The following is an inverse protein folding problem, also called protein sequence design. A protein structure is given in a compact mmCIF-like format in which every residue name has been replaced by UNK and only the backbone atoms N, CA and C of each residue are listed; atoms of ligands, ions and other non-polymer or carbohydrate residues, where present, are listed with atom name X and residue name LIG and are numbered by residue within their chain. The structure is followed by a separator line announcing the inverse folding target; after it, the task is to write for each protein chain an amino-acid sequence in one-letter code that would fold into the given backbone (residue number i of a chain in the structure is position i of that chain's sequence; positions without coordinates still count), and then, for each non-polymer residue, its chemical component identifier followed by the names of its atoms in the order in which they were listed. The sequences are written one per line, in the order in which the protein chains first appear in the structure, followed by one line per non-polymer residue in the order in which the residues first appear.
data_IF_824105197202
#
_entry.id   IF_824105197202
#
_cell.length_a   1.000
_cell.length_b   1.000
_cell.length_c   1.000
_cell.angle_alpha   90.00
_cell.angle_beta   90.00
_cell.angle_gamma   90.00
#
_symmetry.space_group_name_H-M   'P 1'
#
loop_
_entity.id
_entity.type
_entity.pdbx_description
1 polymer ?
#
# COMPACT_ATOMS: atom_id res chain seq x y z
N UNK A 1 -110.29 -40.56 68.82
CA UNK A 1 -110.27 -41.84 68.00
C UNK A 1 -109.52 -42.07 66.81
N UNK A 2 -108.68 -42.38 66.39
CA UNK A 2 -107.87 -42.96 65.27
C UNK A 2 -106.95 -41.86 65.19
N UNK A 3 -105.60 -42.66 64.93
CA UNK A 3 -104.24 -42.81 64.20
C UNK A 3 -104.16 -42.61 63.17
N UNK A 4 -103.60 -41.71 62.85
CA UNK A 4 -102.73 -42.05 61.44
C UNK A 4 -101.14 -41.57 61.35
N UNK A 5 -100.69 -42.84 60.74
CA UNK A 5 -98.95 -42.67 60.29
C UNK A 5 -98.79 -41.90 59.07
N UNK A 6 -97.96 -40.60 59.15
CA UNK A 6 -97.12 -40.64 58.16
C UNK A 6 -95.96 -40.99 57.85
N UNK A 7 -95.75 -41.59 56.90
CA UNK A 7 -94.48 -41.78 56.87
C UNK A 7 -93.34 -41.01 55.76
N UNK A 8 -92.36 -40.69 56.21
CA UNK A 8 -91.42 -40.12 55.36
C UNK A 8 -90.57 -40.78 54.61
N UNK A 9 -90.66 -40.07 53.66
CA UNK A 9 -89.69 -39.96 52.08
C UNK A 9 -88.44 -39.75 52.68
N UNK A 10 -88.00 -40.97 52.04
CA UNK A 10 -85.96 -40.05 52.53
C UNK A 10 -85.86 -39.92 50.44
N UNK A 11 -85.74 -38.77 50.50
CA UNK A 11 -85.39 -38.70 48.64
C UNK A 11 -83.98 -38.84 48.69
N UNK A 12 -83.49 -40.06 48.60
CA UNK A 12 -81.78 -40.21 47.95
C UNK A 12 -81.40 -39.40 46.60
N UNK A 13 -80.62 -38.49 47.03
CA UNK A 13 -79.76 -37.76 45.96
C UNK A 13 -78.85 -38.30 45.37
N UNK A 14 -79.01 -38.19 43.62
CA UNK A 14 -78.28 -39.04 42.87
C UNK A 14 -77.08 -38.78 42.58
N UNK A 15 -76.05 -39.87 42.59
CA UNK A 15 -75.29 -40.38 42.79
C UNK A 15 -74.02 -39.54 42.01
N UNK A 16 -74.54 -39.44 40.82
CA UNK A 16 -74.32 -38.09 40.01
C UNK A 16 -73.47 -36.76 40.03
N UNK A 17 -73.73 -35.82 40.88
CA UNK A 17 -73.17 -34.83 41.75
C UNK A 17 -71.89 -35.04 42.23
N UNK A 18 -71.61 -35.80 43.40
CA UNK A 18 -70.19 -36.21 43.86
C UNK A 18 -68.94 -36.28 42.59
N UNK A 19 -69.29 -36.69 41.49
CA UNK A 19 -68.60 -37.71 40.40
C UNK A 19 -67.99 -36.40 39.55
N UNK A 20 -69.16 -35.36 38.93
CA UNK A 20 -68.89 -34.13 38.67
C UNK A 20 -67.70 -33.69 39.31
N UNK A 21 -68.16 -32.95 40.75
CA UNK A 21 -67.76 -32.17 41.69
C UNK A 21 -65.91 -32.67 41.70
N UNK A 22 -65.59 -33.44 41.47
CA UNK A 22 -64.57 -34.46 41.76
C UNK A 22 -63.75 -34.02 40.37
N UNK A 23 -64.23 -34.18 39.50
CA UNK A 23 -64.03 -34.29 38.05
C UNK A 23 -63.47 -32.85 37.96
N UNK A 24 -64.36 -31.66 38.46
CA UNK A 24 -63.78 -30.30 38.17
C UNK A 24 -62.56 -29.92 39.10
N UNK A 25 -62.77 -30.37 40.13
CA UNK A 25 -61.54 -30.34 41.69
C UNK A 25 -60.09 -30.61 40.62
N UNK A 26 -60.43 -31.56 40.20
CA UNK A 26 -58.92 -32.24 39.43
C UNK A 26 -58.64 -30.94 38.35
N UNK A 27 -59.32 -31.06 37.23
CA UNK A 27 -59.26 -30.14 36.55
C UNK A 27 -58.64 -28.73 36.72
N UNK A 28 -59.13 -28.17 37.92
CA UNK A 28 -58.53 -27.06 38.62
C UNK A 28 -57.27 -27.04 39.22
N UNK A 29 -57.08 -28.25 39.73
CA UNK A 29 -55.84 -28.02 40.15
C UNK A 29 -54.60 -28.67 38.76
N UNK A 30 -55.23 -29.29 38.13
CA UNK A 30 -54.01 -29.61 37.00
C UNK A 30 -54.26 -28.06 36.12
N UNK A 31 -55.01 -26.95 36.12
CA UNK A 31 -54.98 -25.60 35.56
C UNK A 31 -53.69 -24.88 36.47
N UNK A 32 -54.20 -24.96 37.91
CA UNK A 32 -53.52 -24.13 38.84
C UNK A 32 -52.31 -24.64 38.75
N UNK A 33 -51.41 -26.20 38.60
CA UNK A 33 -50.16 -26.71 38.13
C UNK A 33 -49.48 -25.89 36.92
N UNK A 34 -50.28 -25.70 36.20
CA UNK A 34 -49.95 -25.46 34.91
C UNK A 34 -49.93 -23.82 34.00
N UNK A 35 -50.49 -22.83 35.09
CA UNK A 35 -50.47 -21.56 35.51
C UNK A 35 -49.06 -21.39 36.31
N UNK A 36 -49.12 -22.40 37.62
CA UNK A 36 -47.94 -22.22 38.21
C UNK A 36 -46.28 -22.61 37.06
N UNK A 37 -46.69 -23.55 36.47
CA UNK A 37 -45.51 -24.01 35.55
C UNK A 37 -45.33 -22.69 34.53
N UNK A 38 -46.26 -22.32 34.07
CA UNK A 38 -46.05 -20.88 33.39
C UNK A 38 -45.44 -19.71 33.86
N UNK A 39 -45.95 -19.79 34.75
CA UNK A 39 -44.91 -18.17 35.86
C UNK A 39 -43.32 -18.82 35.88
N UNK A 40 -43.32 -19.91 36.43
CA UNK A 40 -41.83 -20.08 36.04
C UNK A 40 -40.84 -20.19 34.95
N UNK A 41 -41.39 -20.61 34.17
CA UNK A 41 -40.67 -20.56 32.79
C UNK A 41 -40.70 -19.22 32.57
N UNK A 42 -41.79 -18.32 32.27
CA UNK A 42 -41.80 -16.52 32.13
C UNK A 42 -40.47 -16.31 33.07
N UNK A 43 -40.41 -16.44 34.53
CA UNK A 43 -39.61 -15.99 34.88
C UNK A 43 -38.20 -16.41 34.16
N UNK A 44 -37.71 -17.65 34.40
CA UNK A 44 -36.35 -17.87 33.77
C UNK A 44 -36.22 -17.58 32.81
N UNK A 45 -37.14 -17.35 31.35
CA UNK A 45 -37.20 -16.92 30.47
C UNK A 45 -36.23 -15.19 30.59
N UNK A 46 -36.82 -14.33 31.37
CA UNK A 46 -36.88 -13.29 31.66
C UNK A 46 -35.68 -12.47 32.39
N UNK A 47 -35.42 -13.82 33.07
CA UNK A 47 -33.61 -13.98 33.65
C UNK A 47 -32.70 -14.30 32.70
N UNK A 48 -32.86 -15.01 32.30
CA UNK A 48 -32.20 -15.57 31.06
C UNK A 48 -31.84 -13.99 30.27
N UNK A 49 -32.72 -13.51 29.67
CA UNK A 49 -32.97 -12.20 28.51
C UNK A 49 -31.93 -11.19 29.26
N UNK A 50 -32.35 -10.91 30.68
CA UNK A 50 -31.56 -9.63 31.42
C UNK A 50 -30.15 -9.89 31.70
N UNK A 51 -29.65 -11.58 31.26
CA UNK A 51 -28.20 -12.27 31.60
C UNK A 51 -27.91 -11.80 29.72
N UNK A 52 -28.42 -12.22 29.23
CA UNK A 52 -28.00 -12.13 27.77
C UNK A 52 -28.01 -10.46 27.31
N UNK A 53 -28.60 -9.46 28.12
CA UNK A 53 -28.37 -8.20 27.52
C UNK A 53 -27.28 -7.43 28.31
N UNK A 54 -27.11 -8.69 29.50
CA UNK A 54 -25.77 -7.96 30.23
C UNK A 54 -24.74 -7.81 29.64
N UNK A 55 -24.40 -9.29 28.83
CA UNK A 55 -23.33 -9.96 28.39
C UNK A 55 -22.93 -9.00 27.02
N UNK A 56 -24.32 -8.58 26.54
CA UNK A 56 -24.14 -8.11 24.94
C UNK A 56 -23.69 -7.08 25.27
N UNK A 57 -24.19 -5.98 26.34
CA UNK A 57 -23.78 -4.64 26.77
C UNK A 57 -22.49 -4.85 27.14
N UNK A 58 -22.15 -5.64 27.67
CA UNK A 58 -20.63 -5.59 28.50
C UNK A 58 -19.72 -5.40 27.12
N UNK A 59 -20.16 -6.56 26.08
CA UNK A 59 -19.27 -6.67 24.66
C UNK A 59 -19.31 -5.88 24.13
N UNK A 60 -20.69 -4.81 23.87
CA UNK A 60 -20.20 -3.64 23.05
C UNK A 60 -19.62 -2.57 23.86
N UNK A 61 -19.46 -2.28 24.97
CA UNK A 61 -18.05 -1.29 25.51
C UNK A 61 -17.44 -1.61 25.54
N UNK A 62 -16.86 -3.01 25.62
CA UNK A 62 -15.37 -3.19 25.94
C UNK A 62 -15.14 -2.94 23.89
N UNK A 63 -15.73 -3.37 22.82
CA UNK A 63 -15.78 -3.00 21.65
C UNK A 63 -15.30 -1.32 21.09
N UNK A 64 -16.34 -0.89 22.15
CA UNK A 64 -16.24 0.62 22.21
C UNK A 64 -15.04 1.16 22.98
N UNK A 65 -14.52 0.94 23.53
CA UNK A 65 -13.07 1.31 24.14
C UNK A 65 -12.10 0.83 23.81
N UNK A 66 -11.79 -0.65 22.98
CA UNK A 66 -11.25 -0.37 21.79
C UNK A 66 -11.09 0.22 20.71
N UNK A 67 -12.34 0.15 20.10
CA UNK A 67 -12.11 1.13 19.02
C UNK A 67 -11.28 2.55 19.53
N UNK A 68 -12.12 3.47 20.41
CA UNK A 68 -11.64 4.38 21.35
C UNK A 68 -10.02 4.82 20.81
N UNK A 69 -9.64 3.62 21.58
CA UNK A 69 -7.80 3.22 22.06
C UNK A 69 -6.96 3.60 20.28
N UNK A 70 -7.69 2.34 19.20
CA UNK A 70 -7.32 2.59 18.12
C UNK A 70 -7.50 3.76 17.66
N UNK A 71 -8.46 4.71 17.50
CA UNK A 71 -8.10 5.64 16.79
C UNK A 71 -7.41 6.57 17.10
N UNK A 72 -7.39 7.09 18.85
CA UNK A 72 -6.29 7.92 19.27
C UNK A 72 -4.80 7.24 18.56
N UNK A 73 -4.32 6.14 18.85
CA UNK A 73 -3.40 5.87 18.53
C UNK A 73 -3.05 5.78 16.84
N UNK A 74 -3.97 6.01 15.96
CA UNK A 74 -4.06 6.26 14.52
C UNK A 74 -3.77 8.00 14.38
N UNK A 75 -4.21 8.78 15.45
CA UNK A 75 -4.30 10.10 15.37
C UNK A 75 -2.65 10.32 15.51
N UNK A 76 -2.60 9.51 16.97
CA UNK A 76 -0.68 10.01 17.27
C UNK A 76 0.04 9.49 15.99
N UNK A 77 -0.64 8.46 15.31
CA UNK A 77 0.58 8.53 14.23
C UNK A 77 0.47 9.18 13.00
N UNK A 78 -0.90 9.23 12.49
CA UNK A 78 -0.84 10.26 11.63
C UNK A 78 -0.07 11.84 12.03
N UNK A 79 -0.07 11.86 13.03
CA UNK A 79 0.63 13.43 13.48
C UNK A 79 2.19 13.31 13.14
N UNK A 80 2.71 12.22 14.12
CA UNK A 80 4.08 11.63 14.07
C UNK A 80 4.61 11.59 11.97
N UNK A 81 3.75 11.18 11.33
CA UNK A 81 3.99 10.85 10.35
C UNK A 81 4.11 12.27 9.55
N UNK A 82 2.82 13.13 10.00
CA UNK A 82 3.54 14.51 8.88
C UNK A 82 4.11 15.67 9.54
N UNK A 83 4.44 15.35 11.07
CA UNK A 83 5.66 16.10 11.35
C UNK A 83 7.42 15.50 10.53
N UNK A 84 6.96 13.77 10.65
CA UNK A 84 8.37 13.67 10.00
C UNK A 84 8.65 13.98 8.55
N UNK A 85 7.67 15.00 7.46
CA UNK A 85 7.77 15.88 6.61
C UNK A 85 8.13 16.76 6.64
N UNK A 86 7.52 17.46 7.45
CA UNK A 86 8.04 18.95 8.35
C UNK A 86 9.39 18.64 8.73
N UNK A 87 9.92 17.57 9.59
CA UNK A 87 11.24 18.40 9.79
C UNK A 87 12.18 17.57 8.73
N UNK A 88 12.01 16.82 7.27
CA UNK A 88 12.74 16.17 6.78
C UNK A 88 11.89 16.38 5.11
N UNK A 89 12.11 17.54 4.62
CA UNK A 89 11.66 18.07 3.99
C UNK A 89 11.84 17.57 2.28
N UNK A 90 13.08 17.05 2.50
CA UNK A 90 13.65 15.84 1.38
C UNK A 90 12.88 14.93 0.95
N UNK A 91 12.40 14.43 1.97
CA UNK A 91 11.41 13.17 1.68
C UNK A 91 10.18 13.57 0.65
N UNK A 92 9.92 14.63 0.69
CA UNK A 92 8.66 15.14 0.12
C UNK A 92 8.89 14.97 -1.80
N UNK A 93 10.33 14.98 -2.13
CA UNK A 93 10.95 13.99 -3.28
C UNK A 93 10.65 12.72 -3.51
N UNK A 94 10.72 11.72 -2.62
CA UNK A 94 10.22 10.35 -2.16
C UNK A 94 8.89 9.78 -2.16
N UNK A 95 8.18 10.70 -1.42
CA UNK A 95 6.95 10.48 -1.09
C UNK A 95 5.81 11.75 -1.00
N UNK A 96 5.68 11.94 -2.41
CA UNK A 96 4.91 13.16 -2.80
C UNK A 96 3.64 12.75 -2.66
N UNK A 97 2.70 14.02 -2.48
CA UNK A 97 0.89 14.25 -2.07
C UNK A 97 0.73 13.41 -2.88
N UNK A 98 0.10 12.24 -3.26
CA UNK A 98 -0.81 11.85 -4.21
C UNK A 98 -2.01 12.21 -4.39
N UNK A 99 -3.06 12.56 -2.34
CA UNK A 99 -4.08 13.08 -2.78
C UNK A 99 -4.37 13.87 -1.85
N UNK A 100 -4.47 15.03 -2.46
CA UNK A 100 -4.33 16.44 -2.00
C UNK A 100 -5.64 16.31 -0.30
N UNK A 101 -6.68 15.59 -0.73
CA UNK A 101 -7.88 15.90 0.06
C UNK A 101 -7.88 14.85 1.46
N UNK A 102 -6.90 14.06 1.38
CA UNK A 102 -6.65 13.16 2.46
C UNK A 102 -5.14 13.28 2.78
N UNK A 103 -4.68 14.13 2.23
CA UNK A 103 -3.09 14.02 2.65
C UNK A 103 -2.44 12.84 2.27
N UNK A 104 -2.78 12.15 1.38
CA UNK A 104 -1.83 10.60 1.23
C UNK A 104 -0.78 10.66 0.62
N UNK A 105 0.37 10.14 0.72
CA UNK A 105 1.50 10.30 0.33
C UNK A 105 1.97 8.47 -0.55
N UNK A 106 2.37 9.09 -1.98
CA UNK A 106 2.94 7.49 -2.88
C UNK A 106 4.12 7.91 -2.05
N UNK A 107 5.09 6.97 -1.39
CA UNK A 107 6.59 6.82 -1.42
C UNK A 107 7.19 5.69 -2.63
N UNK A 108 7.72 6.22 -3.45
CA UNK A 108 8.40 5.74 -4.44
C UNK A 108 10.29 5.82 -4.14
N UNK A 109 10.68 4.39 -4.59
CA UNK A 109 12.61 4.00 -4.50
C UNK A 109 13.72 5.43 -5.09
N UNK A 110 12.96 6.30 -5.80
CA UNK A 110 13.30 7.24 -6.68
C UNK A 110 12.32 8.81 -6.54
N UNK A 111 13.18 10.07 -6.73
CA UNK A 111 12.27 10.83 -6.46
C UNK A 111 11.43 11.06 -7.86
N UNK A 112 10.17 12.40 -7.79
CA UNK A 112 9.53 12.60 -8.44
C UNK A 112 9.80 12.51 -9.69
N UNK A 113 9.94 12.31 -10.62
CA UNK A 113 10.54 12.62 -12.33
C UNK A 113 11.39 11.47 -13.11
N UNK A 114 12.34 10.58 -11.75
CA UNK A 114 13.18 9.85 -11.86
C UNK A 114 12.60 8.42 -12.53
N UNK A 115 12.83 7.43 -12.81
CA UNK A 115 11.89 5.91 -13.22
C UNK A 115 13.71 4.99 -12.85
N UNK A 116 12.82 3.94 -11.38
CA UNK A 116 13.35 3.21 -11.34
C UNK A 116 14.20 1.98 -12.40
N UNK A 117 15.36 1.45 -11.91
CA UNK A 117 15.97 0.28 -13.19
C UNK A 117 16.62 -0.24 -11.84
N UNK A 118 16.73 -1.93 -11.48
CA UNK A 118 17.31 -1.84 -10.62
C UNK A 118 17.60 -1.61 -9.09
N UNK A 119 18.80 -1.56 -8.86
CA UNK A 119 19.43 -0.73 -8.07
C UNK A 119 19.52 1.21 -7.99
N UNK A 120 19.30 1.56 -9.34
CA UNK A 120 19.40 2.61 -9.48
C UNK A 120 18.20 3.86 -10.09
N UNK A 121 18.19 4.91 -10.09
CA UNK A 121 17.21 5.84 -10.77
C UNK A 121 18.06 6.71 -12.07
N UNK A 122 17.00 6.90 -13.04
CA UNK A 122 17.40 7.85 -14.54
C UNK A 122 16.40 8.48 -14.58
N UNK A 123 17.21 10.10 -14.60
CA UNK A 123 16.33 10.87 -15.65
C UNK A 123 16.94 11.04 -16.51
N UNK A 124 16.18 11.49 -17.32
CA UNK A 124 15.98 12.23 -18.96
C UNK A 124 15.50 13.55 -19.38
N UNK A 125 16.96 14.24 -19.64
CA UNK A 125 16.53 15.92 -19.57
C UNK A 125 15.89 15.73 -20.75
N UNK A 126 15.15 17.40 -20.33
CA UNK A 126 14.20 17.83 -21.85
C UNK A 126 15.54 18.98 -22.02
N UNK A 127 16.08 19.41 -21.60
CA UNK A 127 17.13 20.64 -22.05
C UNK A 127 18.11 19.84 -22.28
N UNK A 128 19.36 20.75 -23.28
CA UNK A 128 20.30 20.14 -23.64
C UNK A 128 21.58 21.18 -23.30
N UNK A 129 22.81 20.78 -23.33
CA UNK A 129 23.74 21.40 -22.88
C UNK A 129 25.39 20.03 -23.13
N UNK A 130 26.33 20.43 -23.09
CA UNK A 130 27.49 20.03 -23.58
C UNK A 130 27.77 18.72 -22.25
N UNK A 131 28.83 18.14 -22.91
CA UNK A 131 29.38 16.74 -21.57
C UNK A 131 29.35 17.51 -20.21
N UNK A 132 30.43 18.58 -20.20
CA UNK A 132 30.67 19.00 -18.70
C UNK A 132 29.36 19.54 -18.11
N UNK A 133 28.88 20.46 -18.50
CA UNK A 133 27.66 21.04 -17.70
C UNK A 133 26.33 20.28 -17.94
N UNK A 134 26.49 19.21 -18.45
CA UNK A 134 25.40 18.05 -18.34
C UNK A 134 25.64 17.30 -16.84
N UNK A 135 27.20 16.62 -16.41
CA UNK A 135 27.60 16.46 -15.58
C UNK A 135 27.28 17.14 -14.38
N UNK A 136 27.52 18.17 -14.33
CA UNK A 136 27.11 19.56 -13.14
C UNK A 136 25.70 19.58 -12.84
N UNK A 137 24.98 19.68 -13.85
CA UNK A 137 23.54 19.50 -14.05
C UNK A 137 22.87 18.48 -13.08
N UNK A 138 23.27 17.00 -13.39
CA UNK A 138 23.10 16.03 -12.53
C UNK A 138 23.85 15.84 -11.50
N UNK A 139 25.14 16.36 -11.24
CA UNK A 139 25.52 16.79 -9.95
C UNK A 139 24.44 17.54 -8.55
N UNK A 140 23.90 18.41 -9.15
CA UNK A 140 22.95 19.50 -8.66
C UNK A 140 22.18 18.68 -8.37
N UNK A 141 21.37 17.92 -8.82
CA UNK A 141 20.09 16.79 -8.88
C UNK A 141 20.49 15.67 -7.71
N UNK A 142 21.68 15.49 -7.35
CA UNK A 142 22.27 14.59 -6.00
C UNK A 142 22.68 13.36 -6.75
N UNK A 143 22.65 13.46 -8.56
CA UNK A 143 23.06 12.03 -9.29
C UNK A 143 24.79 12.25 -10.06
N UNK A 144 24.77 11.71 -11.01
CA UNK A 144 25.63 11.54 -11.81
C UNK A 144 25.37 11.57 -13.42
N UNK A 145 25.96 11.97 -14.17
CA UNK A 145 25.42 11.21 -15.57
C UNK A 145 25.94 9.49 -15.89
N UNK A 146 24.73 9.69 -16.57
CA UNK A 146 24.37 7.66 -16.59
C UNK A 146 25.69 6.91 -17.05
N UNK A 147 26.04 5.89 -16.18
CA UNK A 147 26.99 4.78 -15.73
C UNK A 147 26.11 3.83 -16.67
N UNK A 148 26.66 2.96 -17.50
CA UNK A 148 25.70 2.08 -18.05
C UNK A 148 27.03 0.50 -17.70
N UNK A 149 26.42 -0.37 -16.88
CA UNK A 149 27.15 -1.43 -15.82
C UNK A 149 26.44 -2.89 -16.45
N UNK A 150 25.80 -2.52 -16.56
CA UNK A 150 24.78 -4.05 -17.35
C UNK A 150 24.02 -4.07 -18.83
N UNK A 151 23.69 -4.86 -19.07
CA UNK A 151 23.10 -5.39 -20.55
C UNK A 151 21.59 -4.70 -20.46
N UNK A 152 21.01 -4.59 -19.09
CA UNK A 152 19.70 -4.61 -18.86
C UNK A 152 19.60 -3.16 -18.14
N UNK A 153 20.58 -2.51 -18.08
CA UNK A 153 20.80 -1.02 -18.06
C UNK A 153 20.38 -0.13 -19.59
N UNK A 154 20.94 -0.94 -20.11
CA UNK A 154 21.14 -0.42 -21.71
C UNK A 154 20.27 -0.68 -22.01
N UNK A 155 19.61 -1.97 -21.80
CA UNK A 155 17.95 -2.27 -23.06
C UNK A 155 17.02 -1.43 -21.86
N UNK A 156 17.43 -0.78 -20.66
CA UNK A 156 16.40 -0.16 -20.44
C UNK A 156 16.18 1.62 -20.56
N UNK A 157 17.66 2.09 -20.67
CA UNK A 157 17.97 2.88 -21.09
C UNK A 157 17.84 3.57 -22.84
N UNK A 158 17.74 2.55 -23.83
CA UNK A 158 17.56 2.46 -24.92
C UNK A 158 15.90 2.75 -24.66
N UNK A 159 15.22 1.58 -24.61
CA UNK A 159 13.91 1.75 -24.88
C UNK A 159 13.30 3.24 -24.50
N UNK A 160 13.96 3.60 -22.94
CA UNK A 160 13.07 4.98 -22.89
C UNK A 160 13.75 6.14 -23.64
N UNK A 161 15.08 5.86 -23.96
CA UNK A 161 15.40 7.17 -25.00
C UNK A 161 14.79 6.96 -26.22
N UNK A 162 14.28 5.64 -26.98
CA UNK A 162 13.05 5.83 -28.02
C UNK A 162 11.82 5.77 -27.25
N UNK A 163 11.27 5.73 -26.12
CA UNK A 163 10.21 6.22 -25.81
C UNK A 163 9.87 7.92 -25.77
N UNK A 164 11.18 8.19 -25.44
CA UNK A 164 11.26 10.08 -24.87
C UNK A 164 11.33 10.99 -25.68
N UNK A 165 12.70 10.32 -27.27
CA UNK A 165 13.24 11.12 -27.67
C UNK A 165 12.69 10.88 -29.21
N UNK A 166 12.04 12.14 -29.76
CA UNK A 166 11.88 11.62 -31.43
C UNK A 166 13.13 11.70 -32.31
N UNK A 167 14.24 10.93 -31.92
CA UNK A 167 15.46 10.73 -32.64
C UNK A 167 16.70 11.45 -31.68
N UNK A 168 16.47 12.56 -30.60
CA UNK A 168 16.90 12.80 -30.09
C UNK A 168 18.19 12.11 -29.00
N UNK A 169 19.73 12.41 -29.05
CA UNK A 169 20.82 11.42 -28.18
C UNK A 169 20.68 12.32 -27.05
N UNK A 170 21.02 11.40 -26.38
CA UNK A 170 21.35 11.89 -24.94
C UNK A 170 23.33 11.30 -24.56
N UNK A 171 23.73 12.22 -23.68
CA UNK A 171 24.79 11.88 -22.73
C UNK A 171 25.00 10.76 -22.05
N UNK A 172 25.84 10.28 -22.23
CA UNK A 172 26.24 9.10 -21.06
C UNK A 172 27.36 9.78 -20.41
N UNK A 173 27.72 9.27 -19.36
CA UNK A 173 28.89 9.08 -18.19
C UNK A 173 30.08 8.64 -19.06
N UNK A 174 30.58 8.86 -20.41
CA UNK A 174 31.48 8.18 -21.02
C UNK A 174 32.38 9.20 -21.56
N UNK A 175 34.17 9.40 -21.67
CA UNK A 175 34.39 9.88 -22.08
C UNK A 175 35.98 9.31 -22.46
N UNK A 176 36.74 10.02 -23.73
CA UNK A 176 37.94 9.88 -23.65
C UNK A 176 39.02 10.14 -22.33
N UNK A 177 39.83 9.70 -21.94
CA UNK A 177 40.59 10.33 -21.13
C UNK A 177 41.74 11.51 -21.61
N UNK A 178 41.66 11.22 -22.84
CA UNK A 178 42.61 11.89 -23.54
C UNK A 178 44.63 11.49 -23.49
N UNK A 179 45.45 11.65 -24.20
CA UNK A 179 46.07 10.70 -24.30
C UNK A 179 46.15 9.20 -24.18
N UNK A 180 47.03 8.38 -23.48
CA UNK A 180 46.99 7.10 -23.79
C UNK A 180 46.05 6.49 -23.19
N UNK A 181 45.18 7.42 -22.32
CA UNK A 181 44.27 6.91 -21.39
C UNK A 181 42.89 6.30 -22.57
N UNK A 182 42.40 5.26 -22.73
CA UNK A 182 41.27 4.63 -22.82
C UNK A 182 40.21 5.41 -22.64
N UNK A 183 38.94 4.66 -22.82
CA UNK A 183 37.56 5.46 -22.41
C UNK A 183 37.64 5.15 -20.76
N UNK A 184 36.97 6.04 -20.16
CA UNK A 184 36.66 6.00 -18.65
C UNK A 184 35.14 7.03 -18.44
N UNK A 185 34.74 6.38 -17.73
CA UNK A 185 33.23 6.65 -17.13
C UNK A 185 33.39 7.94 -16.17
N UNK A 186 32.49 8.88 -15.67
CA UNK A 186 32.32 9.71 -15.07
C UNK A 186 32.50 9.72 -13.92
N UNK A 187 32.63 8.43 -13.02
CA UNK A 187 33.20 8.05 -12.33
C UNK A 187 35.10 7.64 -11.90
N UNK A 188 35.54 7.60 -12.75
CA UNK A 188 36.71 7.22 -12.94
C UNK A 188 37.00 6.09 -13.13
N UNK A 189 36.31 4.88 -13.51
CA UNK A 189 36.16 3.58 -14.15
C UNK A 189 36.32 3.38 -15.43
N UNK A 190 37.35 2.14 -15.83
CA UNK A 190 37.70 2.31 -16.89
C UNK A 190 36.56 1.47 -17.96
N UNK A 191 36.13 1.80 -19.01
CA UNK A 191 35.23 0.82 -20.12
C UNK A 191 35.34 -0.26 -20.01
N UNK A 192 36.60 -1.16 -20.86
CA UNK A 192 37.39 -2.29 -20.61
C UNK A 192 37.04 -3.23 -19.97
N UNK A 193 36.72 -2.78 -18.65
CA UNK A 193 36.59 -3.81 -17.80
C UNK A 193 34.46 -3.83 -18.10
N UNK A 194 33.58 -3.55 -18.96
CA UNK A 194 32.64 -3.44 -18.15
C UNK A 194 32.01 -4.21 -19.79
N UNK A 195 30.86 -4.12 -20.06
CA UNK A 195 30.06 -4.44 -21.29
C UNK A 195 29.68 -3.19 -22.53
N UNK A 196 30.12 -3.14 -23.55
CA UNK A 196 30.14 -2.22 -24.21
C UNK A 196 28.85 -2.43 -25.31
N UNK A 197 28.37 -1.24 -26.04
CA UNK A 197 27.34 -0.96 -27.12
C UNK A 197 27.67 -0.07 -28.05
N UNK A 198 28.82 0.07 -28.45
CA UNK A 198 29.00 0.68 -29.70
C UNK A 198 28.35 0.61 -30.83
N UNK A 199 27.93 1.64 -31.67
CA UNK A 199 27.26 1.57 -32.43
C UNK A 199 28.78 1.19 -33.58
N UNK A 200 29.80 1.81 -33.80
CA UNK A 200 31.08 1.53 -34.07
C UNK A 200 32.22 1.97 -33.44
N UNK A 201 32.85 0.91 -33.31
CA UNK A 201 34.10 0.75 -32.29
C UNK A 201 35.37 2.45 -32.33
N UNK A 202 35.21 2.85 -30.89
CA UNK A 202 35.97 3.92 -31.22
C UNK A 202 37.32 4.05 -32.15
N UNK A 203 37.98 5.09 -33.14
CA UNK A 203 39.00 4.96 -33.33
C UNK A 203 40.14 5.76 -32.27
N UNK A 204 40.74 5.09 -31.92
CA UNK A 204 41.36 5.54 -31.35
C UNK A 204 42.75 7.08 -32.11
N UNK A 205 42.55 7.28 -32.75
CA UNK A 205 43.60 8.06 -33.98
C UNK A 205 43.04 10.09 -33.88
N UNK A 206 41.76 10.01 -33.21
CA UNK A 206 41.15 11.21 -32.72
C UNK A 206 41.27 11.99 -31.77
N UNK A 207 42.97 12.81 -31.45
CA UNK A 207 43.29 13.23 -30.24
C UNK A 207 42.04 14.86 -29.47
N UNK A 208 40.93 14.31 -29.96
CA UNK A 208 39.90 15.63 -29.39
C UNK A 208 39.17 14.80 -28.38
N UNK A 209 38.87 15.53 -27.73
CA UNK A 209 38.50 15.51 -26.40
C UNK A 209 36.42 15.07 -27.26
N UNK A 210 36.42 13.59 -27.03
CA UNK A 210 35.09 12.90 -27.29
C UNK A 210 34.52 11.99 -26.29
N UNK A 211 33.49 12.39 -26.29
CA UNK A 211 32.39 12.02 -25.23
C UNK A 211 31.19 11.02 -25.67
N UNK A 212 30.84 9.98 -24.95
CA UNK A 212 29.86 8.99 -25.58
C UNK A 212 28.55 9.40 -25.60
N UNK A 213 27.48 9.10 -26.39
CA UNK A 213 26.10 9.57 -26.35
C UNK A 213 25.36 8.24 -26.75
N UNK A 214 24.25 8.26 -26.16
CA UNK A 214 23.37 7.03 -26.45
C UNK A 214 22.27 7.38 -27.54
N UNK A 215 22.24 7.05 -28.61
CA UNK A 215 21.19 7.47 -29.64
C UNK A 215 20.33 5.98 -29.86
N UNK A 216 18.74 6.13 -29.64
CA UNK A 216 17.98 5.27 -29.68
C UNK A 216 17.78 4.94 -31.27
N UNK A 217 18.23 3.73 -31.86
CA UNK A 217 17.75 3.44 -33.04
C UNK A 217 17.33 1.78 -33.01
N UNK A 218 17.59 1.01 -33.94
CA UNK A 218 16.59 -0.32 -34.58
C UNK A 218 17.59 -1.58 -33.24
N UNK A 219 18.74 -1.21 -33.05
CA UNK A 219 19.67 -2.02 -32.14
C UNK A 219 20.04 -1.82 -31.21
N UNK A 220 19.76 -2.65 -29.58
CA UNK A 220 20.17 -1.84 -28.38
C UNK A 220 21.43 -1.85 -28.51
N UNK A 221 22.16 -3.05 -28.42
CA UNK A 221 23.73 -3.13 -29.05
C UNK A 221 24.57 -2.63 -29.72
N UNK A 222 23.59 -1.58 -30.36
CA UNK A 222 24.79 -0.98 -31.43
C UNK A 222 23.76 1.06 -31.10
N UNK A 223 23.69 1.17 -29.83
CA UNK A 223 23.08 2.37 -29.02
C UNK A 223 24.45 3.50 -29.35
N UNK A 224 25.53 3.11 -28.86
CA UNK A 224 26.49 4.11 -28.49
C UNK A 224 27.33 4.88 -29.66
N UNK A 225 27.56 5.79 -29.26
CA UNK A 225 27.93 6.73 -30.77
C UNK A 225 29.42 7.69 -29.74
N UNK A 226 30.20 8.37 -30.90
CA UNK A 226 31.11 9.15 -30.08
C UNK A 226 30.56 10.46 -30.63
N UNK A 227 30.89 11.68 -29.81
CA UNK A 227 30.35 13.03 -30.08
C UNK A 227 31.37 13.95 -29.63
N UNK A 228 32.15 15.42 -29.91
CA UNK A 228 32.33 15.98 -29.16
C UNK A 228 31.48 16.60 -27.86
N UNK A 229 32.84 16.82 -27.29
CA UNK A 229 32.28 16.84 -25.45
C UNK A 229 31.33 18.10 -25.48
N UNK A 230 31.80 19.23 -26.68
CA UNK A 230 30.93 20.49 -26.75
C UNK A 230 29.63 20.52 -27.30
N UNK A 231 29.56 19.30 -27.73
CA UNK A 231 28.18 19.43 -28.33
C UNK A 231 26.91 19.83 -27.77
N UNK A 232 25.93 20.29 -27.85
CA UNK A 232 24.44 20.16 -26.91
C UNK A 232 23.63 19.32 -27.39
N UNK A 233 23.07 18.30 -26.50
CA UNK A 233 23.04 17.14 -26.42
C UNK A 233 22.00 16.73 -24.60
N UNK A 234 20.50 16.17 -25.30
CA UNK A 234 20.33 15.57 -23.85
C UNK A 234 20.93 14.83 -23.30
N UNK A 235 20.63 14.54 -21.60
CA UNK A 235 21.63 13.94 -20.76
C UNK A 235 20.49 12.89 -20.08
N UNK A 236 21.20 11.79 -19.81
CA UNK A 236 20.50 10.69 -18.61
C UNK A 236 21.42 11.21 -17.61
N UNK A 237 20.74 11.54 -16.28
CA UNK A 237 21.34 11.29 -15.15
C UNK A 237 20.89 10.32 -14.35
N UNK A 238 21.58 9.63 -13.34
CA UNK A 238 21.77 8.49 -12.65
C UNK A 238 22.22 9.16 -11.12
N UNK A 239 21.33 8.17 -10.37
CA UNK A 239 21.64 8.27 -8.85
C UNK A 239 21.15 7.12 -8.17
N UNK A 240 21.85 6.29 -7.20
CA UNK A 240 21.28 5.54 -6.11
C UNK A 240 19.77 5.56 -5.64
N UNK A 241 18.79 4.49 -6.00
CA UNK A 241 17.91 4.48 -4.82
C UNK A 241 17.75 4.70 -3.20
N UNK A 242 17.09 5.64 -2.91
CA UNK A 242 17.00 5.75 -1.69
C UNK A 242 16.86 4.73 -0.94
N UNK A 243 17.83 3.87 -0.07
CA UNK A 243 18.30 2.54 -0.08
C UNK A 243 17.22 1.92 1.21
N UNK A 244 16.40 1.06 0.94
CA UNK A 244 15.95 0.35 2.52
C UNK A 244 17.53 -0.23 2.98
N UNK A 245 18.19 0.74 3.71
CA UNK A 245 19.54 -0.26 4.85
C UNK A 245 18.60 -1.31 5.71
#
# INVERSE_FOLDING_TARGET
MGVNNGSALLEEEPSADKSCVTQYRQLAHYFSLLCFLLIIVTLLLTLCLVQLTWVFQDQSSLQETKLRDLTVKLEKLNQSYRLLFDHYPALNQYCPVHNISTGERACTPCPSGWMPQGQKCFLFSRDRADWISSQYRCMTLGGAVAIVRTEEEQVFLWKEAQRLSQGDSYWLGLRNGGGDGGWEWADGSQLEKGPQFWAREPDDADHRTLCGRLTPGDNYRMGWFISRCSSQMKRICERRQAGLQ
#
